data_IF_809060819909
#
_entry.id   IF_809060819909
#
_cell.length_a   1.000
_cell.length_b   1.000
_cell.length_c   1.000
_cell.angle_alpha   90.00
_cell.angle_beta   90.00
_cell.angle_gamma   90.00
#
_symmetry.space_group_name_H-M   'P 1'
#
loop_
_entity.id
_entity.type
_entity.pdbx_description
1 polymer ?
#
# COMPACT_ATOMS: atom_id res chain seq x y z
N UNK A 1 0.79 9.89 -16.92
CA UNK A 1 1.19 9.96 -15.37
C UNK A 1 0.06 10.08 -14.78
N UNK A 2 -0.96 9.26 -13.99
CA UNK A 2 -2.35 9.48 -13.00
C UNK A 2 -2.01 10.63 -12.52
N UNK A 3 -2.36 11.64 -12.55
CA UNK A 3 -2.63 13.31 -12.09
C UNK A 3 -3.77 12.75 -10.79
N UNK A 4 -3.05 12.51 -9.51
CA UNK A 4 -4.57 12.14 -8.53
C UNK A 4 -5.27 13.79 -8.34
N UNK A 5 -5.11 14.59 -8.82
CA UNK A 5 -5.60 16.35 -9.04
C UNK A 5 -6.54 15.22 -9.92
N UNK A 6 -6.89 15.22 -10.99
CA UNK A 6 -7.83 15.01 -12.30
C UNK A 6 -8.63 13.68 -11.52
N UNK A 7 -7.86 12.74 -10.97
CA UNK A 7 -8.82 11.80 -10.07
C UNK A 7 -9.79 12.36 -8.80
N UNK A 8 -9.38 13.43 -7.92
CA UNK A 8 -9.96 13.66 -6.98
C UNK A 8 -11.46 14.48 -7.48
N UNK A 9 -11.47 15.54 -8.96
CA UNK A 9 -12.04 16.15 -9.38
C UNK A 9 -13.05 14.95 -9.84
N UNK A 10 -12.87 14.31 -10.66
CA UNK A 10 -13.61 13.27 -11.21
C UNK A 10 -14.94 12.64 -10.02
N UNK A 11 -14.45 12.22 -8.96
CA UNK A 11 -14.78 11.81 -7.88
C UNK A 11 -15.67 12.42 -7.11
N UNK A 12 -15.24 13.81 -7.24
CA UNK A 12 -16.65 15.37 -6.72
C UNK A 12 -17.18 15.35 -7.70
N UNK A 13 -17.25 15.21 -8.67
CA UNK A 13 -18.02 15.74 -9.86
C UNK A 13 -18.74 14.61 -10.11
N UNK A 14 -18.89 13.39 -10.10
CA UNK A 14 -19.61 12.48 -10.25
C UNK A 14 -20.35 11.70 -8.99
N UNK A 15 -19.83 12.56 -7.76
CA UNK A 15 -20.30 12.15 -6.53
C UNK A 15 -19.74 10.69 -6.64
N UNK A 16 -19.35 10.13 -6.92
CA UNK A 16 -18.46 8.64 -6.84
C UNK A 16 -17.82 8.23 -5.32
N UNK A 17 -18.38 7.14 -4.42
CA UNK A 17 -17.30 7.22 -3.22
C UNK A 17 -16.36 6.36 -3.33
N UNK A 18 -16.46 5.24 -4.70
CA UNK A 18 -15.05 4.35 -5.01
C UNK A 18 -14.98 4.12 -6.28
N UNK A 19 -13.60 4.18 -6.85
CA UNK A 19 -13.89 3.92 -7.71
C UNK A 19 -13.64 1.83 -8.19
N UNK A 20 -14.35 1.28 -8.77
CA UNK A 20 -14.03 -0.09 -9.36
C UNK A 20 -12.60 -0.09 -9.95
N UNK A 21 -12.07 -1.38 -9.89
CA UNK A 21 -11.26 -2.12 -10.86
C UNK A 21 -11.04 -1.55 -12.07
N UNK A 22 -12.39 -1.78 -13.06
CA UNK A 22 -13.05 -1.54 -14.04
C UNK A 22 -12.83 -0.49 -14.45
N UNK A 23 -12.67 0.33 -13.69
CA UNK A 23 -13.03 1.77 -13.98
C UNK A 23 -10.81 2.42 -14.15
N UNK A 24 -10.10 1.11 -14.04
CA UNK A 24 -8.90 1.72 -14.39
C UNK A 24 -8.46 0.99 -15.47
N UNK A 25 -7.77 1.64 -16.57
CA UNK A 25 -6.95 0.51 -17.45
C UNK A 25 -5.69 -0.28 -17.09
N UNK A 26 -5.84 -1.24 -16.78
CA UNK A 26 -5.29 -2.54 -15.94
C UNK A 26 -4.36 -3.05 -17.51
N UNK A 27 -4.37 -2.63 -18.57
CA UNK A 27 -3.53 -2.99 -19.69
C UNK A 27 -2.22 -3.13 -19.14
N UNK A 28 -1.73 -4.57 -19.71
CA UNK A 28 -0.50 -4.92 -19.15
C UNK A 28 0.34 -4.04 -20.23
N UNK A 29 0.53 -3.49 -21.49
CA UNK A 29 1.01 -2.96 -22.11
C UNK A 29 1.08 -1.82 -22.26
N UNK A 30 0.04 -0.94 -21.43
CA UNK A 30 -0.16 1.07 -21.19
C UNK A 30 0.77 0.58 -19.56
N UNK A 31 1.64 0.14 -19.00
CA UNK A 31 2.16 0.01 -18.03
C UNK A 31 3.57 0.71 -18.35
N UNK A 32 4.05 1.53 -17.94
CA UNK A 32 4.86 2.48 -18.84
C UNK A 32 6.40 2.34 -17.68
N UNK A 33 5.74 1.94 -15.85
CA UNK A 33 7.11 1.75 -15.22
C UNK A 33 7.02 -0.18 -14.58
N UNK A 34 6.64 -0.95 -15.31
CA UNK A 34 7.06 -2.10 -14.07
C UNK A 34 8.84 -2.19 -14.07
N UNK A 35 8.81 -1.67 -13.03
CA UNK A 35 10.10 -2.35 -12.60
C UNK A 35 9.88 -3.61 -12.89
N UNK A 36 11.07 -4.60 -13.83
CA UNK A 36 10.97 -5.73 -14.25
C UNK A 36 11.08 -6.71 -12.65
N UNK A 37 10.17 -7.22 -12.19
CA UNK A 37 10.63 -8.04 -11.04
C UNK A 37 11.91 -8.81 -11.03
N UNK A 38 12.41 -9.17 -10.32
CA UNK A 38 14.29 -8.78 -10.18
C UNK A 38 14.27 -10.02 -11.14
N UNK A 39 15.31 -9.84 -12.35
CA UNK A 39 15.18 -10.92 -13.06
C UNK A 39 15.32 -12.25 -12.40
N UNK A 40 14.40 -12.93 -12.82
CA UNK A 40 15.18 -14.67 -12.81
C UNK A 40 15.86 -15.04 -13.64
N UNK A 41 17.01 -14.12 -14.18
CA UNK A 41 18.05 -14.71 -15.11
C UNK A 41 19.28 -15.63 -14.79
N UNK A 42 19.11 -15.51 -13.00
CA UNK A 42 19.86 -16.32 -12.68
C UNK A 42 19.83 -17.45 -11.55
N UNK A 43 18.93 -18.57 -11.50
CA UNK A 43 18.44 -19.73 -10.76
C UNK A 43 17.30 -19.74 -10.49
N UNK A 44 17.13 -19.87 -9.04
CA UNK A 44 16.15 -20.58 -8.06
C UNK A 44 16.70 -19.42 -7.06
N UNK A 45 16.14 -18.64 -6.52
CA UNK A 45 16.62 -17.48 -5.12
C UNK A 45 16.75 -18.65 -3.85
N UNK A 46 17.70 -18.39 -3.10
CA UNK A 46 17.66 -18.77 -1.53
C UNK A 46 17.15 -18.77 -1.03
N UNK A 47 15.76 -17.75 -1.13
CA UNK A 47 15.23 -17.64 0.01
C UNK A 47 13.63 -16.56 -1.19
N UNK A 48 12.85 -17.53 -0.98
CA UNK A 48 11.56 -16.87 -1.79
C UNK A 48 10.29 -16.98 -0.30
N UNK A 49 9.86 -15.78 0.42
CA UNK A 49 8.64 -15.56 1.12
C UNK A 49 7.62 -14.59 -0.07
N UNK A 50 6.37 -15.31 -0.80
CA UNK A 50 5.45 -14.76 -1.37
C UNK A 50 4.74 -13.67 -1.21
N UNK A 51 4.30 -13.42 0.80
CA UNK A 51 4.08 -12.31 1.40
C UNK A 51 4.20 -12.07 2.84
N UNK A 52 5.32 -11.19 2.87
CA UNK A 52 5.82 -11.24 4.60
C UNK A 52 4.51 -10.33 5.32
N UNK A 53 3.63 -10.15 4.77
CA UNK A 53 2.46 -9.50 5.48
C UNK A 53 1.49 -10.35 5.89
N UNK A 54 1.60 -11.72 5.08
CA UNK A 54 0.18 -12.62 6.03
C UNK A 54 -0.92 -12.26 5.65
N UNK A 55 -1.28 -11.14 4.36
CA UNK A 55 -2.17 -10.77 3.64
C UNK A 55 -2.80 -9.69 4.21
N UNK A 56 -1.91 -8.96 5.33
CA UNK A 56 -2.34 -7.90 6.36
C UNK A 56 -2.29 -6.49 5.54
N UNK A 57 -2.15 -6.45 4.36
CA UNK A 57 -2.03 -5.70 3.63
C UNK A 57 -2.53 -6.04 1.95
N UNK A 58 -3.22 -4.82 1.54
CA UNK A 58 -4.01 -5.15 0.26
C UNK A 58 -3.20 -5.75 -0.84
N UNK A 59 -2.50 -5.44 -1.01
CA UNK A 59 -1.51 -6.25 -2.24
C UNK A 59 -0.33 -6.56 -1.38
N UNK A 60 0.24 -8.26 -1.89
CA UNK A 60 1.21 -9.09 -1.16
C UNK A 60 2.57 -8.14 -0.75
N UNK A 61 3.45 -8.69 -0.08
CA UNK A 61 4.73 -7.79 0.02
C UNK A 61 5.97 -9.36 0.00
N UNK A 62 6.67 -9.45 -1.37
CA UNK A 62 6.93 -10.17 -1.26
C UNK A 62 8.62 -9.69 -0.67
N UNK A 63 9.49 -11.20 -0.16
CA UNK A 63 11.06 -11.19 0.22
C UNK A 63 11.62 -11.92 -0.42
N UNK A 64 13.09 -11.46 -1.00
CA UNK A 64 13.43 -12.34 -1.95
C UNK A 64 15.09 -12.30 -1.74
N UNK A 65 15.48 -13.20 -0.81
CA UNK A 65 17.29 -13.52 -0.97
C UNK A 65 17.71 -14.18 -2.25
N UNK A 66 18.88 -13.32 -3.19
CA UNK A 66 19.96 -13.75 -4.07
C UNK A 66 21.02 -13.95 -4.09
N UNK A 67 21.38 -13.24 -2.93
CA UNK A 67 23.06 -12.82 -2.48
C UNK A 67 23.80 -14.39 -1.84
N UNK A 68 22.88 -14.92 -0.24
CA UNK A 68 23.35 -16.11 -0.01
C UNK A 68 21.67 -16.77 0.66
N UNK A 69 22.43 -17.68 1.84
CA UNK A 69 21.32 -18.21 2.86
C UNK A 69 20.95 -17.97 3.48
N UNK A 70 21.25 -16.50 3.97
CA UNK A 70 20.80 -15.58 5.26
C UNK A 70 18.81 -16.36 5.03
N UNK A 71 18.25 -16.59 6.22
CA UNK A 71 17.06 -16.51 6.18
C UNK A 71 16.23 -14.91 6.80
N UNK A 72 14.91 -15.27 6.36
CA UNK A 72 14.72 -13.99 6.50
C UNK A 72 14.33 -13.34 8.39
N UNK A 73 14.36 -12.57 8.87
CA UNK A 73 14.71 -12.21 10.31
C UNK A 73 12.88 -12.70 10.90
N UNK A 74 13.11 -13.67 12.31
CA UNK A 74 11.76 -13.86 12.97
C UNK A 74 11.14 -12.41 13.06
N UNK A 75 10.72 -11.65 12.71
CA UNK A 75 9.60 -10.90 12.89
C UNK A 75 8.13 -10.89 12.64
N UNK A 76 7.39 -10.21 13.70
CA UNK A 76 5.69 -10.09 13.41
C UNK A 76 5.41 -8.72 13.10
N UNK A 77 4.97 -8.73 11.56
CA UNK A 77 4.44 -8.23 11.21
C UNK A 77 3.38 -7.72 11.31
N UNK A 78 3.48 -6.10 11.20
CA UNK A 78 1.75 -4.95 11.99
C UNK A 78 1.86 -4.02 10.96
N UNK A 79 0.19 -4.26 10.16
CA UNK A 79 -0.49 -3.19 9.71
C UNK A 79 -0.66 -1.83 10.64
N UNK A 80 -0.93 -1.99 11.37
CA UNK A 80 -1.22 -0.92 12.58
C UNK A 80 -0.29 -0.56 13.60
N UNK A 81 -0.41 0.70 13.74
CA UNK A 81 0.65 1.33 14.89
C UNK A 81 0.20 0.49 16.42
N UNK A 82 0.99 0.02 16.86
CA UNK A 82 0.74 -0.20 18.29
C UNK A 82 1.68 0.26 19.48
N UNK A 83 0.45 1.00 20.28
CA UNK A 83 1.73 1.61 21.54
C UNK A 83 2.59 0.33 22.29
N UNK A 84 3.59 1.24 22.70
CA UNK A 84 4.91 0.70 23.09
C UNK A 84 3.97 -0.05 24.64
N UNK A 85 4.70 -0.54 25.47
CA UNK A 85 4.37 -1.24 26.84
C UNK A 85 4.18 -0.07 27.98
N UNK A 86 3.31 0.68 28.30
CA UNK A 86 3.50 1.77 29.40
C UNK A 86 2.73 2.98 28.67
N UNK A 87 2.68 2.69 27.17
CA UNK A 87 1.98 4.27 26.39
C UNK A 87 0.11 4.18 26.27
N UNK A 88 0.15 5.35 26.61
CA UNK A 88 -1.40 5.53 26.19
C UNK A 88 -1.75 6.64 25.39
N UNK A 89 -2.16 6.43 24.28
CA UNK A 89 -2.65 7.79 23.53
C UNK A 89 -4.19 7.99 23.23
N UNK A 90 -4.32 9.11 23.51
CA UNK A 90 -5.44 9.48 23.75
C UNK A 90 -6.08 9.78 21.99
N UNK A 91 -7.20 9.03 21.77
CA UNK A 91 -7.62 8.81 20.46
C UNK A 91 -9.05 9.30 20.06
N UNK A 92 -9.33 10.07 21.46
CA UNK A 92 -11.21 10.40 21.99
C UNK A 92 -11.14 11.42 20.67
N UNK A 93 -12.75 11.62 20.15
CA UNK A 93 -13.12 12.24 19.16
C UNK A 93 -12.90 13.95 19.74
N UNK A 94 -12.89 14.14 21.12
CA UNK A 94 -12.94 15.14 21.60
C UNK A 94 -11.22 15.95 21.94
N UNK A 95 -10.74 14.65 21.82
CA UNK A 95 -9.27 15.61 21.83
C UNK A 95 -8.74 15.53 20.17
N UNK A 96 -9.21 14.97 19.53
CA UNK A 96 -8.96 14.88 17.96
C UNK A 96 -9.42 16.26 17.36
N UNK A 97 -8.79 17.17 16.77
CA UNK A 97 -8.83 17.80 15.81
C UNK A 97 -9.42 18.12 14.64
N UNK A 98 -9.97 17.91 14.17
CA UNK A 98 -10.70 17.95 12.83
C UNK A 98 -11.38 19.24 11.99
N UNK A 99 -11.64 19.10 10.81
CA UNK A 99 -12.08 20.04 10.05
C UNK A 99 -13.65 19.60 9.59
N UNK A 100 -14.39 20.78 9.24
CA UNK A 100 -15.76 20.14 8.89
C UNK A 100 -15.93 20.96 7.45
N UNK A 101 -14.33 20.58 6.87
CA UNK A 101 -14.81 20.73 5.10
C UNK A 101 -15.82 19.59 4.44
N UNK A 102 -16.75 19.76 3.53
CA UNK A 102 -17.04 19.11 2.63
C UNK A 102 -16.76 19.09 1.19
N UNK A 103 -15.83 19.79 0.76
CA UNK A 103 -15.19 19.27 -0.46
C UNK A 103 -13.74 18.95 -0.51
N UNK A 104 -14.09 17.95 0.34
CA UNK A 104 -11.94 17.16 0.19
C UNK A 104 -10.93 18.15 1.01
N UNK A 105 -11.32 19.02 1.65
CA UNK A 105 -10.36 19.82 1.85
C UNK A 105 -9.45 20.36 1.44
N UNK A 106 -10.39 21.29 0.38
CA UNK A 106 -9.43 22.08 -0.78
C UNK A 106 -9.30 23.43 -0.53
N UNK A 107 -10.00 23.91 0.90
CA UNK A 107 -9.91 25.49 1.26
C UNK A 107 -8.47 25.23 1.85
#
# INVERSE_FOLDING_TARGET
LCDMHEVQEYLLETRCDFLFLEMFCMDPFVLVNRARPPSTSTGKPHLYLPDITEGREVLPVPCINEVDYTLAPNIIYTKDRIPAPGVSINTSSDFLIGCDCTDGCRD
#
